data_IF_897574454040
#
_entry.id   IF_897574454040
#
_cell.length_a   1.000
_cell.length_b   1.000
_cell.length_c   1.000
_cell.angle_alpha   90.00
_cell.angle_beta   90.00
_cell.angle_gamma   90.00
#
_symmetry.space_group_name_H-M   'P 1'
#
loop_
_entity.id
_entity.type
_entity.pdbx_description
1 polymer ?
#
# COMPACT_ATOMS: atom_id res chain seq x y z
N UNK A 1 -42.59 -7.22 6.90
CA UNK A 1 -41.88 -6.56 5.08
C UNK A 1 -40.03 -6.73 5.93
N UNK A 2 -39.47 -7.04 5.35
CA UNK A 2 -38.08 -7.02 5.07
C UNK A 2 -37.89 -6.69 4.46
N UNK A 3 -37.40 -5.11 4.80
CA UNK A 3 -36.73 -4.06 3.37
C UNK A 3 -35.33 -4.60 3.11
N UNK A 4 -34.85 -5.76 3.14
CA UNK A 4 -33.73 -6.33 2.96
C UNK A 4 -32.47 -5.50 2.94
N UNK A 5 -32.08 -5.11 3.65
CA UNK A 5 -31.05 -4.72 4.37
C UNK A 5 -30.18 -5.31 5.78
N UNK A 6 -29.28 -5.98 5.67
CA UNK A 6 -28.69 -6.65 6.31
C UNK A 6 -27.51 -6.28 6.57
N UNK A 7 -26.72 -5.78 7.92
CA UNK A 7 -26.33 -4.85 8.38
C UNK A 7 -24.46 -5.40 7.69
N UNK A 8 -24.16 -4.14 6.81
CA UNK A 8 -23.27 -5.02 6.80
C UNK A 8 -21.68 -5.09 8.00
N UNK A 9 -20.80 -6.39 7.33
CA UNK A 9 -19.80 -7.04 8.42
C UNK A 9 -19.06 -5.92 8.35
N UNK A 10 -18.78 -4.83 9.82
CA UNK A 10 -18.03 -3.89 10.39
C UNK A 10 -16.51 -3.99 10.45
N UNK A 11 -15.38 -3.77 9.09
CA UNK A 11 -14.20 -3.81 9.11
C UNK A 11 -13.82 -2.96 10.37
N UNK A 12 -13.46 -3.60 11.54
CA UNK A 12 -13.26 -2.88 12.51
C UNK A 12 -11.55 -3.00 12.27
N UNK A 13 -10.57 -1.98 12.89
CA UNK A 13 -9.57 -2.19 12.54
C UNK A 13 -8.98 -1.38 13.61
N UNK A 14 -8.21 -2.14 14.84
CA UNK A 14 -7.67 -2.05 16.07
C UNK A 14 -6.47 -1.20 15.55
N UNK A 15 -6.24 -0.01 15.29
CA UNK A 15 -5.02 0.55 15.22
C UNK A 15 -4.30 0.84 15.98
N UNK A 16 -4.37 0.85 17.39
CA UNK A 16 -3.75 1.03 18.43
C UNK A 16 -2.82 -0.17 18.86
N UNK A 17 -3.29 -1.45 17.70
CA UNK A 17 -2.47 -2.87 18.03
C UNK A 17 -1.83 -2.96 16.88
N UNK A 18 -1.60 -2.12 16.06
CA UNK A 18 -1.24 -2.67 14.34
C UNK A 18 0.43 -2.68 15.00
N UNK A 19 1.13 -3.32 14.03
CA UNK A 19 2.72 -3.58 13.87
C UNK A 19 3.16 -2.56 12.73
N UNK A 20 3.83 -1.32 13.45
CA UNK A 20 4.20 -0.19 12.49
C UNK A 20 5.51 -0.86 11.97
N UNK A 21 5.96 -1.71 12.47
CA UNK A 21 7.55 -1.87 12.00
C UNK A 21 8.23 -2.05 11.19
N UNK A 22 7.10 -2.48 9.89
CA UNK A 22 7.42 -2.12 8.29
C UNK A 22 7.21 -0.69 8.04
N UNK A 23 6.15 -0.05 8.61
CA UNK A 23 6.10 1.55 8.22
C UNK A 23 7.32 2.29 8.38
N UNK A 24 7.66 1.95 10.07
CA UNK A 24 9.09 2.91 10.58
C UNK A 24 10.16 2.31 9.55
N UNK A 25 10.38 0.88 9.10
CA UNK A 25 11.83 0.56 8.40
C UNK A 25 11.77 1.01 7.30
N UNK A 26 10.45 1.23 6.61
CA UNK A 26 10.76 1.94 4.77
C UNK A 26 10.92 3.55 5.42
N UNK A 27 10.16 4.01 6.42
CA UNK A 27 10.38 5.60 6.67
C UNK A 27 11.85 5.82 6.92
N UNK A 28 12.51 4.84 7.04
CA UNK A 28 14.30 5.14 7.78
C UNK A 28 14.70 5.29 7.06
N UNK A 29 13.99 4.39 5.89
CA UNK A 29 15.22 4.48 4.23
C UNK A 29 14.64 5.66 3.61
N UNK A 30 13.12 5.57 3.09
CA UNK A 30 12.88 6.63 2.24
C UNK A 30 11.51 7.53 3.07
N UNK A 31 12.22 8.75 3.52
CA UNK A 31 11.35 9.49 4.31
C UNK A 31 9.77 10.35 3.41
N UNK A 32 10.14 9.96 2.11
CA UNK A 32 8.78 10.42 1.22
C UNK A 32 7.94 9.99 0.95
N UNK A 33 7.95 8.38 1.91
CA UNK A 33 6.87 7.62 2.08
C UNK A 33 5.72 8.47 3.10
N UNK A 34 6.22 9.44 4.09
CA UNK A 34 5.35 10.09 4.72
C UNK A 34 4.43 11.22 4.50
N UNK A 35 5.50 11.15 2.47
CA UNK A 35 4.50 13.06 2.23
C UNK A 35 3.07 12.78 1.25
N UNK A 36 2.68 10.73 1.72
CA UNK A 36 1.79 10.60 0.48
C UNK A 36 0.58 10.79 1.57
N UNK A 37 -0.66 11.43 0.77
CA UNK A 37 -1.71 12.06 1.28
C UNK A 37 -2.95 10.94 0.43
N UNK A 38 -2.73 9.44 0.09
CA UNK A 38 -3.43 8.54 -0.60
C UNK A 38 -4.26 9.31 -1.63
N UNK A 39 -4.01 10.31 -2.41
CA UNK A 39 -4.93 10.81 -3.62
C UNK A 39 -5.15 9.58 -4.35
N UNK A 40 -4.67 8.52 -4.70
CA UNK A 40 -4.86 7.34 -5.72
C UNK A 40 -4.29 8.06 -7.35
N UNK A 41 -3.34 8.67 -7.60
CA UNK A 41 -2.96 9.20 -8.91
C UNK A 41 -2.47 7.76 -9.64
N UNK A 42 -1.39 7.91 -8.58
CA UNK A 42 -0.29 6.47 -8.62
C UNK A 42 -1.17 4.78 -9.08
N UNK A 43 -2.42 4.57 -8.58
CA UNK A 43 -3.19 3.39 -8.99
C UNK A 43 -3.81 3.84 -10.20
N UNK A 44 -4.57 4.86 -10.65
CA UNK A 44 -5.03 5.62 -11.70
C UNK A 44 -4.12 5.92 -13.36
N UNK A 45 -2.75 5.71 -12.42
CA UNK A 45 -1.91 5.26 -13.72
C UNK A 45 -1.37 4.30 -14.14
N UNK A 46 -1.84 3.56 -13.12
CA UNK A 46 -0.34 2.04 -12.89
C UNK A 46 -1.14 0.92 -14.12
N UNK A 47 -0.72 0.78 -15.02
CA UNK A 47 -1.20 -0.29 -16.36
C UNK A 47 -1.08 -1.46 -15.50
N UNK A 48 -0.07 -2.29 -14.46
CA UNK A 48 -0.50 -3.57 -13.87
C UNK A 48 -2.02 -3.02 -13.26
N UNK A 49 -2.50 -2.66 -12.91
CA UNK A 49 -3.56 -1.92 -12.14
C UNK A 49 -4.74 -2.45 -13.44
N UNK A 50 -4.77 -2.42 -14.57
CA UNK A 50 -5.51 -2.71 -15.68
C UNK A 50 -5.69 -4.19 -15.82
N UNK A 51 -4.37 -5.02 -15.51
CA UNK A 51 -4.88 -6.60 -15.27
C UNK A 51 -4.65 -7.35 -14.52
N UNK A 52 -4.66 -6.94 -12.97
CA UNK A 52 -4.39 -7.32 -11.85
C UNK A 52 -4.63 -6.10 -11.05
N UNK A 53 -5.56 -6.89 -9.74
CA UNK A 53 -6.63 -6.04 -8.81
C UNK A 53 -5.33 -4.98 -7.96
N UNK A 54 -4.00 -4.70 -8.53
CA UNK A 54 -3.56 -4.03 -7.72
C UNK A 54 -3.93 -2.35 -7.45
N UNK A 55 -3.35 -1.93 -6.60
CA UNK A 55 -3.50 -0.54 -6.00
C UNK A 55 -2.45 -0.01 -5.18
N UNK A 56 -1.60 0.61 -5.71
CA UNK A 56 -0.35 1.47 -5.10
C UNK A 56 -1.47 2.37 -3.66
N UNK A 57 -2.33 2.77 -3.78
CA UNK A 57 -2.85 3.22 -2.95
C UNK A 57 -3.29 2.20 -1.71
N UNK A 58 -4.01 1.30 -2.11
CA UNK A 58 -4.36 0.35 -1.16
C UNK A 58 -2.76 -0.33 -0.64
N UNK A 59 -2.31 -0.09 -1.15
CA UNK A 59 -0.80 -1.01 -0.64
C UNK A 59 -0.41 -0.07 0.48
N UNK A 60 -0.36 1.17 -0.24
CA UNK A 60 0.01 2.18 1.33
C UNK A 60 -0.97 2.13 2.78
N UNK A 61 -1.90 1.93 2.08
CA UNK A 61 -2.97 1.52 3.37
C UNK A 61 -3.04 0.44 4.16
N UNK A 62 -2.34 -0.58 3.65
CA UNK A 62 -2.12 -1.84 4.16
C UNK A 62 -0.92 -1.72 4.78
N UNK A 63 0.29 -0.89 4.57
CA UNK A 63 1.56 -0.48 5.51
C UNK A 63 1.22 0.26 6.37
N UNK A 64 0.28 1.12 6.42
CA UNK A 64 0.25 1.86 7.43
C UNK A 64 -1.10 1.72 8.46
N UNK A 65 -1.49 0.06 8.15
CA UNK A 65 -2.59 -1.13 9.08
C UNK A 65 -1.84 -2.31 9.82
N UNK A 66 -0.02 -1.63 9.06
CA UNK A 66 0.87 -3.09 9.97
C UNK A 66 0.09 -4.39 9.22
N UNK A 67 -0.59 -4.83 7.70
CA UNK A 67 -0.86 -5.83 6.71
C UNK A 67 0.37 -6.19 6.52
N UNK A 68 1.38 -6.32 6.55
CA UNK A 68 2.65 -6.81 6.29
C UNK A 68 2.44 -7.94 5.36
N UNK A 69 1.86 -8.83 5.39
CA UNK A 69 1.48 -9.83 4.48
C UNK A 69 1.18 -9.16 3.27
N UNK A 70 0.11 -8.63 3.38
CA UNK A 70 -0.55 -8.19 2.08
C UNK A 70 -0.20 -7.42 1.21
N UNK A 71 0.70 -6.56 2.21
CA UNK A 71 1.68 -5.12 1.57
C UNK A 71 2.12 -5.99 0.67
N UNK A 72 3.32 -6.76 1.09
CA UNK A 72 4.10 -7.83 0.13
C UNK A 72 3.71 -8.76 -0.92
N UNK A 73 2.46 -8.84 -0.50
CA UNK A 73 1.70 -10.24 -1.68
C UNK A 73 1.50 -8.77 -2.70
N UNK A 74 0.44 -7.81 -2.65
CA UNK A 74 -0.27 -6.62 -3.32
C UNK A 74 1.74 -6.45 -4.17
N UNK A 75 3.07 -6.20 -3.03
CA UNK A 75 3.79 -5.19 -4.32
C UNK A 75 4.40 -6.54 -5.00
N UNK A 76 4.42 -7.38 -5.25
CA UNK A 76 4.79 -8.26 -6.01
C UNK A 76 4.18 -8.57 -7.51
N UNK A 77 2.48 -7.70 -7.36
CA UNK A 77 2.44 -7.70 -9.05
C UNK A 77 2.83 -5.94 -9.44
N UNK A 78 3.87 -5.61 -9.09
CA UNK A 78 4.27 -4.53 -9.73
C UNK A 78 5.19 -4.65 -11.05
N UNK A 79 5.06 -3.87 -11.81
CA UNK A 79 5.90 -4.59 -12.76
C UNK A 79 6.86 -2.96 -12.75
N UNK A 80 7.01 -2.47 -12.07
CA UNK A 80 8.53 -1.45 -11.76
C UNK A 80 8.29 -0.66 -12.88
N UNK A 81 7.70 -0.70 -13.76
CA UNK A 81 7.22 0.75 -14.71
C UNK A 81 7.86 2.07 -14.01
N UNK A 82 7.82 2.44 -13.14
CA UNK A 82 8.19 4.06 -12.65
C UNK A 82 6.97 5.24 -12.86
N UNK A 83 5.97 4.83 -13.48
CA UNK A 83 4.85 5.69 -14.22
C UNK A 83 4.14 6.62 -13.17
N UNK A 84 4.19 5.49 -12.02
CA UNK A 84 3.50 6.33 -10.81
C UNK A 84 4.13 7.50 -10.15
N UNK A 85 5.63 7.42 -10.42
CA UNK A 85 6.10 8.51 -9.47
C UNK A 85 6.22 9.46 -10.47
N UNK A 86 6.44 9.89 -11.85
CA UNK A 86 5.85 11.15 -12.66
C UNK A 86 4.70 11.83 -12.37
N UNK A 87 3.43 10.99 -11.73
CA UNK A 87 2.31 11.72 -11.18
C UNK A 87 1.73 12.17 -10.08
N UNK A 88 3.12 11.75 -9.56
CA UNK A 88 2.92 12.01 -7.87
C UNK A 88 2.60 13.91 -7.45
N UNK A 89 1.38 13.81 -7.02
CA UNK A 89 1.89 15.32 -6.65
C UNK A 89 2.76 16.01 -5.39
N UNK A 90 3.09 14.95 -4.69
CA UNK A 90 3.57 14.80 -3.62
C UNK A 90 5.20 14.77 -3.78
N UNK A 91 5.62 14.44 -4.93
CA UNK A 91 6.75 13.58 -5.27
C UNK A 91 7.13 12.14 -4.33
N UNK A 92 6.71 11.61 -4.09
CA UNK A 92 6.46 10.47 -3.56
C UNK A 92 7.56 9.08 -4.34
N UNK A 93 8.91 8.84 -4.10
CA UNK A 93 9.24 8.03 -4.42
C UNK A 93 8.64 6.38 -4.40
N UNK A 94 7.49 6.17 -5.32
CA UNK A 94 6.45 4.83 -4.81
C UNK A 94 7.69 3.73 -5.61
N UNK A 95 8.83 4.01 -6.76
CA UNK A 95 9.02 2.78 -7.06
C UNK A 95 9.93 2.59 -5.95
N UNK A 96 10.34 3.34 -5.40
CA UNK A 96 11.59 3.07 -4.02
C UNK A 96 11.03 1.97 -3.17
N UNK A 97 9.80 2.46 -2.84
CA UNK A 97 8.81 2.07 -1.87
C UNK A 97 8.46 0.83 -2.10
N UNK A 98 8.05 0.63 -3.39
CA UNK A 98 8.24 -0.88 -3.53
C UNK A 98 8.80 -1.99 -4.24
N UNK A 99 10.63 -1.54 -4.24
CA UNK A 99 11.71 -2.22 -3.88
C UNK A 99 11.61 -2.30 -2.48
N UNK A 100 11.38 -1.56 -1.37
CA UNK A 100 11.52 -1.71 -0.15
C UNK A 100 10.58 -3.23 0.68
N UNK A 101 9.59 -2.50 0.25
CA UNK A 101 8.24 -3.81 0.58
C UNK A 101 8.94 -4.77 0.22
N UNK A 102 9.33 -5.27 -1.17
CA UNK A 102 9.27 -6.25 -1.64
C UNK A 102 10.87 -7.24 -0.12
N UNK A 103 12.15 -6.06 -0.02
CA UNK A 103 12.66 -6.58 0.53
C UNK A 103 12.45 -6.91 2.04
N UNK A 104 11.44 -6.33 2.45
CA UNK A 104 10.93 -6.79 3.63
C UNK A 104 10.25 -7.68 3.66
N UNK A 105 10.59 -8.82 2.83
CA UNK A 105 10.10 -9.82 2.94
C UNK A 105 10.98 -10.82 3.55
N UNK A 106 11.92 -10.77 3.13
CA UNK A 106 13.08 -11.41 3.88
C UNK A 106 13.45 -10.89 5.23
N UNK A 107 13.00 -9.94 5.73
CA UNK A 107 14.23 -9.40 6.98
C UNK A 107 12.53 -9.79 8.03
N UNK A 108 11.64 -9.99 7.53
CA UNK A 108 10.21 -9.99 8.83
C UNK A 108 9.63 -11.37 8.47
N UNK A 109 10.52 -12.35 7.34
CA UNK A 109 9.82 -13.85 7.59
C UNK A 109 8.11 -13.92 7.91
N UNK A 110 7.73 -13.89 6.65
CA UNK A 110 6.37 -13.88 6.35
C UNK A 110 6.25 -14.68 5.79
#
# INVERSE_FOLDING_TARGET
>A
MDFGYAPLKINIHDLDKADLSLMDWITARDESFRLCIACGSCTATCTAGNFTNFSFRELCHSIRRGEVEKAVRESEKCMLCGKCTLVCPRNVNTRNIIKLVRKANQNFRV
#
